data_IF_018471698188
#
_entry.id   IF_018471698188
#
_cell.length_a   1.000
_cell.length_b   1.000
_cell.length_c   1.000
_cell.angle_alpha   90.00
_cell.angle_beta   90.00
_cell.angle_gamma   90.00
#
_symmetry.space_group_name_H-M   'P 1'
#
loop_
_entity.id
_entity.type
_entity.pdbx_description
1 polymer ?
#
# COMPACT_ATOMS: atom_id res chain seq x y z
N UNK A 1 -7.23 -8.86 -5.08
CA UNK A 1 -6.29 -9.37 -4.01
C UNK A 1 -5.92 -7.53 -3.29
N UNK A 2 -5.59 -6.87 -4.10
CA UNK A 2 -5.21 -5.15 -3.80
C UNK A 2 -5.48 -4.90 -2.61
N UNK A 3 -6.87 -5.46 -2.69
CA UNK A 3 -7.44 -4.35 -1.22
C UNK A 3 -7.44 -5.30 0.06
N UNK A 4 -6.73 -6.58 0.18
CA UNK A 4 -6.81 -7.21 1.39
C UNK A 4 -5.45 -6.45 2.35
N UNK A 5 -4.41 -6.28 1.45
CA UNK A 5 -3.70 -5.23 2.27
C UNK A 5 -3.77 -3.81 2.67
N UNK A 6 -5.38 -3.20 2.11
CA UNK A 6 -6.00 -2.20 2.69
C UNK A 6 -6.34 -2.53 3.62
N UNK A 7 -7.49 -3.61 3.35
CA UNK A 7 -7.78 -4.06 5.11
C UNK A 7 -7.10 -4.40 6.68
N UNK A 8 -6.09 -4.98 5.98
CA UNK A 8 -5.18 -5.75 7.02
C UNK A 8 -4.13 -4.16 7.86
N UNK A 9 -3.46 -3.00 6.90
CA UNK A 9 -3.35 -2.19 7.50
C UNK A 9 -4.09 -1.33 8.07
N UNK A 10 -5.82 -1.28 7.77
CA UNK A 10 -6.01 -0.35 8.20
C UNK A 10 -6.90 -0.91 9.81
N UNK A 11 -6.37 -2.50 9.77
CA UNK A 11 -6.77 -3.73 11.39
C UNK A 11 -5.55 -3.11 11.86
N UNK A 12 -4.64 -3.09 11.67
CA UNK A 12 -3.16 -2.54 12.14
C UNK A 12 -3.01 -1.36 12.71
N UNK A 13 -3.54 -0.56 11.76
CA UNK A 13 -4.04 1.28 12.12
C UNK A 13 -4.82 0.89 13.37
N UNK A 14 -6.10 0.62 13.73
CA UNK A 14 -6.61 0.35 14.12
C UNK A 14 -6.18 -0.67 15.68
N UNK A 15 -5.11 -0.96 15.73
CA UNK A 15 -4.53 -1.85 17.05
C UNK A 15 -4.89 -3.26 16.94
N UNK A 16 -5.15 -3.66 15.81
CA UNK A 16 -5.46 -5.14 15.71
C UNK A 16 -4.51 -6.03 14.75
N UNK A 17 -3.14 -5.94 15.87
CA UNK A 17 -2.05 -6.90 15.60
C UNK A 17 -1.76 -8.25 14.49
N UNK A 18 -3.12 -9.39 15.15
CA UNK A 18 -2.70 -10.52 14.71
C UNK A 18 -3.97 -10.51 13.56
N UNK A 19 -3.03 -9.98 12.69
CA UNK A 19 -4.34 -10.40 11.04
C UNK A 19 -3.00 -10.77 9.82
N UNK A 20 -3.68 -11.56 9.27
CA UNK A 20 -3.34 -12.02 8.33
C UNK A 20 -3.52 -12.50 6.94
N UNK A 21 -3.19 -12.12 5.64
CA UNK A 21 -3.71 -12.20 4.01
C UNK A 21 -3.78 -13.91 3.81
N UNK A 22 -4.86 -14.04 3.58
CA UNK A 22 -5.21 -15.34 2.57
C UNK A 22 -4.67 -15.25 1.35
N UNK A 23 -3.57 -15.88 1.22
CA UNK A 23 -2.64 -15.47 -0.47
C UNK A 23 -3.43 -16.62 -1.27
N UNK A 24 -4.11 -15.52 -2.21
CA UNK A 24 -4.52 -16.27 -3.32
C UNK A 24 -6.06 -16.21 -3.30
N UNK A 25 -6.53 -15.43 -2.47
CA UNK A 25 -7.90 -15.01 -1.52
C UNK A 25 -8.97 -16.23 -1.53
N UNK A 26 -10.21 -16.10 -1.94
CA UNK A 26 -11.52 -17.02 -2.26
C UNK A 26 -11.25 -17.38 -3.79
N UNK A 27 -10.39 -17.24 -4.69
CA UNK A 27 -10.51 -17.58 -5.82
C UNK A 27 -9.47 -19.00 -5.73
N UNK A 28 -8.18 -18.65 -5.08
CA UNK A 28 -7.29 -20.03 -4.76
C UNK A 28 -7.76 -21.07 -4.07
N UNK A 29 -8.45 -20.31 -3.27
CA UNK A 29 -9.23 -21.35 -2.46
C UNK A 29 -10.44 -22.31 -3.13
N UNK A 30 -11.39 -21.75 -3.88
CA UNK A 30 -12.01 -22.36 -4.64
C UNK A 30 -11.32 -23.23 -5.47
N UNK A 31 -10.42 -22.94 -6.01
CA UNK A 31 -9.55 -23.80 -7.25
C UNK A 31 -8.97 -24.70 -6.41
N UNK A 32 -8.51 -24.98 -5.35
CA UNK A 32 -7.68 -25.64 -4.61
C UNK A 32 -8.80 -26.59 -4.05
N UNK A 33 -10.25 -26.49 -4.18
CA UNK A 33 -11.87 -27.80 -3.59
C UNK A 33 -11.48 -27.61 -2.54
N UNK A 34 -11.62 -26.15 -1.64
CA UNK A 34 -11.34 -26.11 -0.43
C UNK A 34 -12.71 -26.22 0.09
N UNK A 35 -13.21 -26.52 1.48
CA UNK A 35 -15.04 -26.35 1.81
C UNK A 35 -15.64 -24.65 1.63
N UNK A 36 -16.39 -24.58 1.24
CA UNK A 36 -17.54 -23.68 1.72
C UNK A 36 -18.45 -23.81 2.27
N UNK A 37 -18.89 -22.75 3.17
CA UNK A 37 -20.39 -22.88 3.38
C UNK A 37 -21.35 -21.78 3.23
N UNK A 38 -22.76 -22.21 3.10
CA UNK A 38 -23.67 -20.97 3.27
C UNK A 38 -24.31 -20.39 4.39
N UNK A 39 -24.18 -20.98 5.32
CA UNK A 39 -23.93 -21.00 6.82
C UNK A 39 -23.93 -19.39 7.10
N UNK A 40 -25.05 -18.76 7.59
CA UNK A 40 -24.94 -17.30 8.24
C UNK A 40 -24.53 -17.80 9.64
N UNK A 41 -23.24 -16.98 9.86
CA UNK A 41 -22.82 -16.60 11.33
C UNK A 41 -23.09 -15.38 11.97
N UNK A 42 -24.03 -15.57 12.95
CA UNK A 42 -23.84 -14.61 13.65
C UNK A 42 -23.09 -14.52 14.69
N UNK A 43 -21.85 -13.38 14.51
CA UNK A 43 -21.45 -12.73 15.39
C UNK A 43 -21.33 -12.59 16.45
N UNK A 44 -20.90 -12.57 17.97
CA UNK A 44 -21.13 -12.23 18.89
C UNK A 44 -20.48 -10.53 18.85
N UNK A 45 -21.95 -9.92 19.92
CA UNK A 45 -21.07 -8.78 19.58
C UNK A 45 -20.39 -8.44 20.96
N UNK A 46 -19.10 -7.92 20.30
CA UNK A 46 -17.72 -7.52 21.67
C UNK A 46 -17.39 -6.02 21.63
N UNK A 47 -16.64 -5.71 22.13
CA UNK A 47 -16.82 -3.95 22.64
C UNK A 47 -15.05 -4.16 22.78
N UNK A 48 -14.59 -3.29 21.40
CA UNK A 48 -13.22 -3.20 20.79
C UNK A 48 -12.36 -2.24 21.68
N UNK A 49 -11.43 -2.24 22.25
CA UNK A 49 -10.80 -1.27 22.97
C UNK A 49 -9.62 -1.04 22.83
N UNK A 50 -9.36 -0.92 21.16
CA UNK A 50 -8.00 -0.76 20.61
C UNK A 50 -7.36 0.30 20.61
N UNK A 51 -5.92 0.72 20.98
CA UNK A 51 -5.20 1.54 20.68
C UNK A 51 -4.64 1.94 19.14
N UNK A 52 -5.30 3.27 18.57
CA UNK A 52 -4.33 3.77 17.48
C UNK A 52 -3.42 3.58 17.36
N UNK A 53 -2.50 2.89 16.44
CA UNK A 53 -0.93 3.16 15.71
C UNK A 53 -1.33 3.90 15.21
N UNK A 54 -0.85 5.23 15.37
CA UNK A 54 -0.23 6.54 14.54
C UNK A 54 0.59 6.12 13.66
N UNK A 55 1.42 5.57 14.18
CA UNK A 55 3.03 5.58 13.25
C UNK A 55 2.78 5.05 12.38
N UNK A 56 1.68 4.23 11.32
CA UNK A 56 1.69 3.59 10.33
C UNK A 56 0.88 4.59 9.40
N UNK A 57 0.18 5.48 9.48
CA UNK A 57 -0.40 6.18 8.37
C UNK A 57 -0.15 7.40 8.56
N UNK A 58 0.77 8.14 7.60
CA UNK A 58 0.78 9.56 8.04
C UNK A 58 -0.05 10.46 6.86
N UNK A 59 -0.10 11.99 7.00
CA UNK A 59 -0.89 12.77 6.68
C UNK A 59 -0.29 13.91 6.05
N UNK A 60 -0.45 14.41 5.12
CA UNK A 60 -0.57 15.20 3.87
C UNK A 60 0.97 16.00 4.38
N UNK A 61 0.64 16.98 5.68
CA UNK A 61 1.69 18.16 6.12
C UNK A 61 3.06 17.48 6.04
N UNK A 62 2.74 15.89 7.17
CA UNK A 62 4.21 14.99 7.52
C UNK A 62 4.76 14.81 6.14
N UNK A 63 3.85 13.96 5.01
CA UNK A 63 4.31 14.23 3.52
C UNK A 63 5.36 15.57 3.13
N UNK A 64 4.77 16.34 3.08
CA UNK A 64 5.36 17.77 2.47
C UNK A 64 6.58 18.08 3.03
N UNK A 65 6.64 17.85 4.53
CA UNK A 65 7.92 18.08 5.15
C UNK A 65 8.95 16.94 4.82
N UNK A 66 8.92 16.00 4.21
CA UNK A 66 10.01 14.89 3.97
C UNK A 66 10.28 14.92 2.50
N UNK A 67 9.56 15.67 1.72
CA UNK A 67 10.30 16.13 0.08
C UNK A 67 11.60 16.41 -0.32
N UNK A 68 12.43 15.42 -0.46
CA UNK A 68 13.88 15.63 -0.76
C UNK A 68 14.84 14.77 0.39
N UNK A 69 13.80 13.83 1.31
CA UNK A 69 14.54 13.47 2.81
C UNK A 69 14.28 12.06 2.62
N UNK A 70 12.71 11.64 2.53
CA UNK A 70 12.01 10.13 2.47
C UNK A 70 12.83 9.69 1.04
N UNK A 71 12.26 7.85 1.13
CA UNK A 71 11.97 7.85 -0.38
C UNK A 71 10.43 7.57 -0.54
N UNK A 72 9.66 8.21 -1.67
CA UNK A 72 8.45 8.47 -2.02
C UNK A 72 8.17 6.60 -3.31
N UNK A 73 7.42 6.23 -2.75
CA UNK A 73 6.88 5.29 -3.79
C UNK A 73 5.90 5.12 -3.73
N UNK A 74 5.40 5.60 -5.13
CA UNK A 74 4.20 5.91 -5.97
C UNK A 74 3.98 4.10 -6.41
N UNK A 75 3.18 3.33 -6.33
CA UNK A 75 2.64 1.91 -6.53
C UNK A 75 1.93 2.51 -7.52
N UNK A 76 1.64 3.50 -8.55
CA UNK A 76 0.11 3.40 -9.23
C UNK A 76 1.14 2.62 -10.67
N UNK A 77 0.07 2.17 -11.45
CA UNK A 77 1.02 1.77 -13.04
C UNK A 77 1.76 3.33 -13.58
N UNK A 78 2.78 2.56 -14.34
CA UNK A 78 3.99 3.47 -15.31
C UNK A 78 2.88 4.50 -16.04
N UNK A 79 1.29 4.38 -16.40
CA UNK A 79 0.91 5.62 -17.03
C UNK A 79 0.36 6.35 -16.51
N UNK A 80 0.06 6.32 -15.17
CA UNK A 80 -0.13 6.92 -14.10
C UNK A 80 0.95 7.78 -13.18
N UNK A 81 1.41 7.29 -13.14
CA UNK A 81 2.48 7.58 -12.90
C UNK A 81 3.32 8.81 -13.87
N UNK A 82 3.71 8.87 -14.75
CA UNK A 82 3.95 9.32 -15.87
C UNK A 82 3.59 10.47 -16.18
N UNK A 83 2.15 10.54 -15.81
CA UNK A 83 0.93 11.92 -15.94
C UNK A 83 0.53 11.80 -17.32
N UNK A 84 0.68 10.31 -18.13
CA UNK A 84 0.37 9.98 -19.78
C UNK A 84 -1.03 9.68 -19.23
N UNK A 85 -2.17 9.36 -18.43
CA UNK A 85 -3.16 9.36 -17.63
C UNK A 85 -3.33 10.28 -16.34
N UNK A 86 -4.42 10.19 -16.18
CA UNK A 86 -5.21 10.60 -14.74
C UNK A 86 -5.99 10.15 -14.70
N UNK A 87 -7.00 9.63 -12.87
CA UNK A 87 -8.13 9.51 -12.58
C UNK A 87 -8.60 10.73 -12.52
N UNK A 88 -10.19 10.69 -13.06
CA UNK A 88 -10.96 12.13 -13.09
C UNK A 88 -11.51 13.14 -11.49
N UNK A 89 -10.64 11.94 -10.66
CA UNK A 89 -11.24 12.18 -9.02
C UNK A 89 -9.49 13.20 -8.70
N UNK A 90 -8.24 13.23 -9.64
CA UNK A 90 -6.92 14.10 -9.72
C UNK A 90 -7.05 14.82 -10.20
N UNK A 91 -6.67 16.48 -9.43
CA UNK A 91 -6.16 17.62 -10.18
C UNK A 91 -5.68 17.14 -11.24
N UNK A 92 -4.17 16.94 -11.03
CA UNK A 92 -3.31 17.06 -11.94
C UNK A 92 -2.59 15.23 -11.96
N UNK A 93 -2.12 15.89 -13.26
CA UNK A 93 -1.30 14.05 -13.91
C UNK A 93 0.15 14.71 -13.39
N UNK A 94 0.71 13.65 -13.11
CA UNK A 94 1.94 13.49 -12.94
C UNK A 94 2.17 12.30 -11.29
N UNK A 95 2.96 12.25 -10.40
CA UNK A 95 3.62 12.41 -9.60
C UNK A 95 4.50 13.19 -8.40
N UNK A 96 4.64 13.29 -6.98
CA UNK A 96 5.06 13.68 -5.98
C UNK A 96 6.45 13.59 -6.38
N UNK A 97 6.60 15.02 -6.28
CA UNK A 97 8.50 15.04 -6.55
C UNK A 97 9.47 14.30 -6.16
N UNK A 98 10.58 13.04 -6.68
CA UNK A 98 11.05 12.68 -6.60
C UNK A 98 10.93 10.89 -5.80
N UNK A 99 9.63 10.73 -6.65
CA UNK A 99 8.80 9.44 -6.15
C UNK A 99 9.82 8.55 -6.85
N UNK A 100 9.91 7.43 -6.49
CA UNK A 100 10.07 5.88 -7.24
C UNK A 100 8.86 5.53 -7.97
N UNK A 101 8.67 5.00 -9.23
CA UNK A 101 7.51 3.67 -9.55
C UNK A 101 8.11 2.78 -9.24
N UNK A 102 6.91 1.99 -8.53
CA UNK A 102 6.85 0.16 -8.07
C UNK A 102 5.46 0.13 -8.48
N UNK A 103 4.86 0.01 -8.97
CA UNK A 103 3.32 -0.62 -9.39
C UNK A 103 2.96 -1.73 -8.19
N UNK A 104 1.77 -1.71 -7.67
CA UNK A 104 1.61 -2.97 -6.59
C UNK A 104 0.98 -3.95 -7.70
N UNK A 105 0.69 -4.06 -9.06
CA UNK A 105 0.73 -5.60 -9.81
C UNK A 105 1.47 -6.47 -9.47
N UNK A 106 2.81 -5.51 -9.52
CA UNK A 106 4.07 -6.13 -9.61
C UNK A 106 4.63 -7.15 -8.39
N UNK A 107 3.82 -6.60 -7.48
CA UNK A 107 3.64 -7.93 -6.04
C UNK A 107 3.38 -8.96 -6.54
N UNK A 108 2.32 -9.61 -7.45
CA UNK A 108 1.32 -10.63 -7.51
C UNK A 108 1.74 -11.36 -8.83
N UNK A 109 1.65 -12.70 -8.85
CA UNK A 109 1.69 -13.36 -9.93
C UNK A 109 0.87 -13.56 -10.93
N UNK A 110 0.60 -14.16 -12.04
CA UNK A 110 -0.45 -14.26 -13.09
C UNK A 110 -1.91 -14.75 -12.60
N UNK A 111 -1.35 -15.83 -11.47
CA UNK A 111 -2.99 -16.39 -10.41
C UNK A 111 -3.17 -16.35 -9.40
N UNK A 112 -2.80 -14.82 -9.19
CA UNK A 112 -3.42 -13.80 -8.65
C UNK A 112 -2.97 -13.84 -6.94
N UNK A 113 -1.66 -14.86 -6.59
CA UNK A 113 -1.07 -14.69 -5.29
C UNK A 113 0.32 -13.89 -5.09
N UNK A 114 0.63 -13.16 -4.20
CA UNK A 114 1.93 -12.66 -3.93
C UNK A 114 3.02 -13.68 -4.90
N UNK A 115 3.99 -13.06 -5.57
CA UNK A 115 5.79 -13.46 -5.32
C UNK A 115 5.82 -14.02 -4.67
N UNK A 116 7.21 -14.90 -4.83
CA UNK A 116 7.87 -15.20 -3.58
C UNK A 116 8.69 -14.36 -2.80
N UNK A 117 9.20 -14.75 -1.72
CA UNK A 117 9.92 -13.42 -0.86
C UNK A 117 10.92 -12.88 -1.99
N UNK A 118 11.91 -13.98 -2.64
CA UNK A 118 13.28 -13.73 -3.11
C UNK A 118 12.58 -12.97 -4.41
N UNK A 119 11.44 -12.73 -5.28
CA UNK A 119 10.99 -12.29 -6.56
C UNK A 119 10.86 -10.75 -5.54
N UNK A 120 9.69 -10.80 -4.18
CA UNK A 120 9.83 -9.59 -4.01
C UNK A 120 10.84 -9.08 -3.02
N UNK A 121 11.96 -9.26 -2.68
CA UNK A 121 12.98 -8.69 -2.54
C UNK A 121 13.59 -8.03 -3.58
N UNK A 122 14.37 -9.28 -4.72
CA UNK A 122 15.03 -8.32 -5.57
C UNK A 122 14.26 -7.34 -6.47
N UNK A 123 13.10 -6.96 -6.86
CA UNK A 123 12.29 -5.82 -7.39
C UNK A 123 12.47 -5.04 -6.19
N UNK A 124 12.25 -5.12 -4.42
CA UNK A 124 12.31 -4.37 -3.80
C UNK A 124 13.48 -3.23 -3.86
N UNK A 125 14.52 -4.20 -3.49
CA UNK A 125 16.01 -3.54 -3.48
C UNK A 125 16.41 -2.84 -4.47
N UNK A 126 16.11 -3.05 -6.34
CA UNK A 126 16.18 -3.06 -6.76
C UNK A 126 15.25 -0.93 -7.47
N UNK A 127 13.93 -0.64 -6.81
CA UNK A 127 13.58 0.55 -6.47
C UNK A 127 14.03 1.59 -4.79
N UNK A 128 13.68 0.36 -4.43
CA UNK A 128 14.12 1.07 -2.74
C UNK A 128 15.43 1.41 -2.19
N UNK A 129 16.35 0.20 -2.27
CA UNK A 129 17.45 -0.19 -2.04
C UNK A 129 17.17 -1.10 -1.03
N UNK A 130 18.43 -1.37 -0.49
CA UNK A 130 18.75 -2.70 0.56
C UNK A 130 18.28 -2.17 1.78
N UNK A 131 18.68 -0.91 2.22
CA UNK A 131 19.04 -0.19 3.53
C UNK A 131 17.37 -0.02 4.28
N UNK A 132 17.51 -1.18 4.91
CA UNK A 132 15.86 -1.43 5.46
C UNK A 132 15.26 -0.23 6.74
N UNK A 133 16.37 0.29 6.96
CA UNK A 133 16.36 1.34 7.97
C UNK A 133 15.38 3.22 7.16
N UNK A 134 16.21 3.09 5.92
CA UNK A 134 15.36 4.21 5.37
C UNK A 134 14.02 3.98 5.29
N UNK A 135 13.72 5.64 5.76
CA UNK A 135 12.12 6.23 5.44
C UNK A 135 11.58 6.11 4.43
N UNK A 136 10.62 5.76 4.37
CA UNK A 136 9.74 4.90 3.19
C UNK A 136 8.60 5.48 2.95
N UNK A 137 7.51 6.05 1.87
CA UNK A 137 6.19 6.73 2.16
C UNK A 137 5.52 5.97 1.11
N UNK A 138 5.09 5.27 0.96
CA UNK A 138 4.22 4.38 -0.34
C UNK A 138 2.97 5.37 -0.46
N UNK A 139 2.21 5.54 -1.57
CA UNK A 139 1.25 6.08 -1.76
C UNK A 139 0.70 5.61 -3.26
N UNK A 140 -0.59 6.31 -3.46
CA UNK A 140 -1.54 5.95 -4.74
C UNK A 140 -2.33 6.90 -5.57
N UNK A 141 -3.50 6.56 -5.78
CA UNK A 141 -4.40 7.44 -6.08
C UNK A 141 -5.29 7.78 -5.11
N UNK A 142 -5.73 7.07 -4.36
CA UNK A 142 -6.70 7.18 -2.78
C UNK A 142 -6.37 5.95 -2.03
N UNK A 143 -4.89 5.59 -1.80
CA UNK A 143 -4.82 4.94 -0.71
C UNK A 143 -5.35 3.74 -0.97
N UNK A 144 -5.64 2.98 -1.78
CA UNK A 144 -6.36 2.01 -2.27
C UNK A 144 -5.28 0.76 -2.55
N UNK A 145 -4.09 1.14 -2.94
CA UNK A 145 -3.12 -0.06 -3.93
C UNK A 145 -2.06 0.50 -3.20
N UNK A 146 -1.55 1.38 -2.59
CA UNK A 146 -0.23 1.36 -1.76
C UNK A 146 0.01 0.59 -0.65
N UNK A 147 -1.50 0.20 0.70
CA UNK A 147 -0.79 -0.29 1.31
C UNK A 147 -0.24 -2.29 0.78
N UNK A 148 -0.31 -2.40 -0.32
CA UNK A 148 0.41 -3.62 -0.87
C UNK A 148 1.87 -3.72 -0.73
N UNK A 149 2.39 -2.25 -0.92
CA UNK A 149 4.10 -2.41 -0.84
C UNK A 149 4.18 -1.68 0.45
N UNK A 150 3.21 -1.14 0.91
CA UNK A 150 3.63 -1.13 2.46
C UNK A 150 3.65 -2.51 3.71
N UNK A 151 2.35 -3.42 2.92
CA UNK A 151 2.63 -4.84 3.48
C UNK A 151 3.77 -4.82 3.29
N UNK A 152 3.87 -5.43 2.25
CA UNK A 152 5.31 -6.43 1.55
C UNK A 152 7.03 -5.73 2.26
N UNK A 153 7.07 -4.54 1.94
CA UNK A 153 8.38 -3.93 2.88
C UNK A 153 8.04 -4.30 4.16
N UNK A 154 7.43 -4.33 4.84
CA UNK A 154 7.51 -3.95 6.60
C UNK A 154 7.30 -5.61 6.81
N UNK A 155 6.16 -6.53 6.60
CA UNK A 155 5.66 -7.47 7.18
C UNK A 155 6.33 -8.95 6.43
N UNK A 156 6.76 -8.39 4.96
CA UNK A 156 7.70 -10.05 4.53
C UNK A 156 9.07 -9.61 4.39
N UNK A 157 9.74 -8.18 4.07
CA UNK A 157 11.11 -7.93 3.82
C UNK A 157 11.35 -7.67 5.30
N UNK A 158 10.97 -6.90 6.37
CA UNK A 158 11.20 -6.30 7.56
C UNK A 158 11.95 -5.11 7.30
N UNK A 159 11.42 -4.22 6.75
CA UNK A 159 12.29 -2.98 6.41
C UNK A 159 11.19 -1.91 7.90
N UNK A 160 11.95 -1.40 8.51
CA UNK A 160 11.45 -0.56 9.89
C UNK A 160 10.81 0.72 9.25
N UNK A 161 11.04 1.82 8.92
CA UNK A 161 10.16 2.75 8.82
C UNK A 161 9.53 3.19 7.08
N UNK A 162 8.21 2.43 7.49
CA UNK A 162 7.65 2.59 6.03
C UNK A 162 6.55 2.96 6.85
N UNK A 163 5.78 3.89 5.86
CA UNK A 163 4.74 4.62 6.09
C UNK A 163 3.55 4.37 5.20
N UNK A 164 2.65 4.88 5.42
CA UNK A 164 1.47 5.08 4.15
C UNK A 164 0.79 6.19 4.39
N UNK A 165 0.89 6.76 2.94
CA UNK A 165 0.33 7.72 2.58
C UNK A 165 -1.48 7.81 1.93
N UNK A 166 -2.04 7.61 3.13
CA UNK A 166 -3.49 7.06 2.91
C UNK A 166 -4.37 8.42 1.94
N UNK A 167 -4.39 9.42 2.30
CA UNK A 167 -4.67 10.35 1.49
C UNK A 167 -4.52 10.62 -0.36
N UNK A 168 -2.97 10.34 -0.44
CA UNK A 168 -2.59 9.99 -1.56
C UNK A 168 -2.19 11.13 -2.46
N UNK A 169 -2.01 10.74 -3.96
CA UNK A 169 -2.10 11.54 -4.81
C UNK A 169 -3.31 12.53 -5.22
N UNK A 170 -4.94 11.96 -4.70
CA UNK A 170 -6.13 12.59 -4.82
C UNK A 170 -5.88 13.79 -4.07
N UNK A 171 -5.50 13.96 -2.63
CA UNK A 171 -4.98 14.58 -1.56
C UNK A 171 -3.97 15.58 -1.86
N UNK A 172 -3.18 14.86 -2.05
CA UNK A 172 -1.91 15.87 -3.01
C UNK A 172 -2.15 17.28 -3.90
N UNK A 173 -2.37 16.18 -5.03
CA UNK A 173 -2.81 16.99 -6.16
C UNK A 173 -3.98 18.50 -5.96
N UNK A 174 -4.78 18.27 -5.43
CA UNK A 174 -5.78 19.22 -4.67
C UNK A 174 -5.23 20.48 -4.37
N UNK A 175 -3.72 20.20 -3.69
CA UNK A 175 -3.29 21.56 -3.13
C UNK A 175 -2.50 21.95 -4.01
N UNK A 176 -3.00 23.28 -4.20
CA UNK A 176 -1.74 24.00 -5.53
C UNK A 176 -0.94 24.77 -5.24
N UNK A 177 -0.46 24.40 -3.51
CA UNK A 177 1.02 24.94 -3.22
C UNK A 177 1.33 24.03 -3.07
N UNK A 178 1.34 22.68 -3.51
CA UNK A 178 2.41 21.35 -3.37
C UNK A 178 2.68 20.94 -4.81
N UNK A 179 4.33 20.57 -5.04
CA UNK A 179 4.68 20.77 -6.29
C UNK A 179 4.40 19.38 -7.36
N UNK A 180 3.67 19.47 -8.10
CA UNK A 180 3.59 17.86 -9.00
C UNK A 180 4.63 17.66 -10.11
N UNK A 181 5.21 16.53 -10.51
CA UNK A 181 6.17 16.64 -11.87
C UNK A 181 5.83 15.38 -12.77
N UNK A 182 6.18 15.40 -14.08
CA UNK A 182 5.86 14.31 -15.04
C UNK A 182 7.22 13.62 -15.01
#
# INVERSE_FOLDING_TARGET
QIMAPRVLCTLQYAGIENVGILDGGQDKWIRENRPLSTEHVKPKKTVYRGILNKGLHVEKAFVAGRLGKATFVDTREVQWFSGEKKQDFVAQAGHIPGSVNLPASEAFTQSGTFKNKEELEAIAARVVGTDRSREIITYCDAGRCCPTWAFILTQVLGYKNVKLYDGSFEEWSKDPQLPVTR
#
